data_IF_612393707224
#
_entry.id   IF_612393707224
#
_cell.length_a   1.000
_cell.length_b   1.000
_cell.length_c   1.000
_cell.angle_alpha   90.00
_cell.angle_beta   90.00
_cell.angle_gamma   90.00
#
_symmetry.space_group_name_H-M   'P 1'
#
loop_
_entity.id
_entity.type
_entity.pdbx_description
1 polymer ?
#
# COMPACT_ATOMS: atom_id res chain seq x y z
N UNK A 1 45.14 -3.79 -21.25
CA UNK A 1 44.62 -3.46 -19.72
C UNK A 1 43.76 -2.39 -20.50
N UNK A 2 42.15 -3.09 -19.48
CA UNK A 2 40.50 -2.45 -20.26
C UNK A 2 40.85 -1.19 -19.09
N UNK A 3 39.86 0.08 -19.27
CA UNK A 3 40.05 0.99 -18.38
C UNK A 3 38.69 0.78 -17.76
N UNK A 4 39.23 0.83 -16.09
CA UNK A 4 38.44 0.61 -15.21
C UNK A 4 37.04 1.82 -15.15
N UNK A 5 35.73 1.05 -15.06
CA UNK A 5 34.59 1.78 -15.42
C UNK A 5 34.17 2.37 -13.89
N UNK A 6 34.38 3.88 -13.98
CA UNK A 6 33.42 4.51 -13.20
C UNK A 6 32.64 4.11 -12.15
N UNK A 7 32.69 3.74 -10.38
CA UNK A 7 32.14 3.12 -9.78
C UNK A 7 31.19 4.57 -9.90
N UNK A 8 29.99 4.10 -10.15
CA UNK A 8 28.64 4.93 -10.29
C UNK A 8 28.23 4.40 -8.72
N UNK A 9 28.81 5.13 -7.57
CA UNK A 9 28.35 5.03 -5.97
C UNK A 9 26.59 5.14 -6.28
N UNK A 10 25.64 4.56 -6.79
CA UNK A 10 24.70 4.25 -7.02
C UNK A 10 24.26 4.58 -5.34
N UNK A 11 23.73 5.95 -4.65
CA UNK A 11 23.10 6.04 -3.07
C UNK A 11 22.34 5.16 -3.11
N UNK A 12 21.95 4.00 -2.52
CA UNK A 12 20.74 3.17 -2.60
C UNK A 12 19.91 4.38 -1.62
N UNK A 13 19.06 4.45 -1.97
CA UNK A 13 17.84 5.45 -1.22
C UNK A 13 17.51 3.79 0.05
N UNK A 14 18.09 4.14 1.35
CA UNK A 14 17.32 3.64 2.36
C UNK A 14 16.09 3.94 2.44
N UNK A 15 14.94 3.01 1.56
CA UNK A 15 13.64 3.44 2.07
C UNK A 15 13.03 3.19 3.67
N UNK A 16 13.41 4.36 4.50
CA UNK A 16 13.28 4.02 5.70
C UNK A 16 11.62 4.87 6.15
N UNK A 17 11.05 4.21 7.39
CA UNK A 17 9.93 4.17 7.58
C UNK A 17 9.52 4.24 9.44
N UNK A 18 8.64 4.66 9.97
CA UNK A 18 8.54 4.67 11.41
C UNK A 18 7.84 3.80 11.69
N UNK A 19 8.17 2.58 12.66
CA UNK A 19 7.90 1.56 13.25
C UNK A 19 7.06 2.21 14.56
N UNK A 20 5.92 1.85 15.32
CA UNK A 20 5.30 2.21 16.40
C UNK A 20 4.55 0.65 17.09
N UNK A 21 4.61 0.59 18.60
CA UNK A 21 4.07 -0.56 18.94
C UNK A 21 2.82 -1.06 18.98
N UNK A 22 2.04 0.47 18.80
CA UNK A 22 0.70 0.24 18.86
C UNK A 22 -0.08 1.19 18.05
N UNK A 23 -1.22 1.52 17.46
CA UNK A 23 -2.01 2.25 17.16
C UNK A 23 -1.87 4.22 17.49
N UNK A 24 -2.01 3.99 19.76
CA UNK A 24 -1.81 4.99 19.94
C UNK A 24 -0.45 5.39 20.11
N UNK A 25 0.48 4.46 20.46
CA UNK A 25 1.43 5.98 19.94
C UNK A 25 1.87 6.15 19.17
N UNK A 26 2.03 7.61 18.80
CA UNK A 26 1.84 8.32 18.26
C UNK A 26 3.11 9.16 17.87
N UNK A 27 3.76 9.11 18.85
CA UNK A 27 5.37 9.69 18.54
C UNK A 27 6.44 8.47 19.18
N UNK A 28 8.04 8.91 18.88
CA UNK A 28 8.90 7.97 19.13
C UNK A 28 8.56 6.83 18.34
N UNK A 29 8.28 6.54 17.18
CA UNK A 29 8.63 5.41 16.39
C UNK A 29 9.95 5.13 16.35
N UNK A 30 10.18 3.68 15.84
CA UNK A 30 11.75 3.99 15.50
C UNK A 30 11.97 3.70 14.32
N UNK A 31 12.73 4.36 13.38
CA UNK A 31 13.45 4.32 11.97
C UNK A 31 13.87 3.00 12.05
N UNK A 32 13.03 2.54 10.80
CA UNK A 32 13.69 1.12 10.19
C UNK A 32 13.74 0.98 8.55
N UNK A 33 14.49 0.39 8.01
CA UNK A 33 14.12 0.14 6.93
C UNK A 33 12.99 -1.05 6.37
N UNK A 34 12.05 -0.13 5.17
CA UNK A 34 10.74 -0.77 4.86
C UNK A 34 11.53 -2.38 4.45
N UNK A 35 12.43 -2.76 3.95
CA UNK A 35 13.20 -3.79 3.48
C UNK A 35 12.73 -4.62 4.95
N UNK A 36 13.06 -3.91 6.02
CA UNK A 36 12.97 -4.84 7.27
C UNK A 36 11.56 -5.19 8.07
N UNK A 37 10.63 -4.37 7.37
CA UNK A 37 9.23 -4.46 8.04
C UNK A 37 8.50 -5.66 7.29
N UNK A 38 8.95 -5.39 5.72
CA UNK A 38 8.50 -6.89 4.50
C UNK A 38 8.71 -7.95 5.12
N UNK A 39 10.14 -8.29 5.56
CA UNK A 39 11.13 -9.19 5.57
C UNK A 39 10.57 -10.04 7.16
N UNK A 40 9.90 -8.71 8.00
CA UNK A 40 9.22 -9.29 9.27
C UNK A 40 7.54 -9.99 9.17
N UNK A 41 7.27 -8.98 8.23
CA UNK A 41 5.77 -9.80 7.73
C UNK A 41 5.83 -11.17 7.06
N UNK A 42 6.67 -11.58 5.98
CA UNK A 42 6.80 -12.30 5.19
C UNK A 42 7.29 -13.60 6.05
N UNK A 43 8.22 -13.46 7.22
CA UNK A 43 8.99 -13.94 8.37
C UNK A 43 7.93 -14.24 8.72
N UNK A 44 6.99 -13.69 9.78
CA UNK A 44 5.82 -14.21 10.38
C UNK A 44 6.06 -13.57 12.02
N UNK A 45 7.00 -12.31 12.38
CA UNK A 45 7.85 -12.09 13.16
C UNK A 45 6.24 -11.79 14.25
N UNK A 46 5.41 -11.07 13.55
CA UNK A 46 3.92 -10.90 14.17
C UNK A 46 2.98 -11.87 14.11
N UNK A 47 3.16 -13.06 13.77
CA UNK A 47 2.11 -14.31 13.00
C UNK A 47 1.03 -14.78 14.23
N UNK A 48 2.16 -14.89 15.61
CA UNK A 48 0.80 -15.20 16.54
C UNK A 48 -0.54 -14.18 16.95
N UNK A 49 0.08 -12.81 16.60
CA UNK A 49 -0.78 -11.50 17.13
C UNK A 49 -1.93 -11.43 15.82
N UNK A 50 -0.96 -11.67 14.96
CA UNK A 50 -2.05 -11.35 13.15
C UNK A 50 -3.27 -12.53 13.23
N UNK A 51 -2.86 -13.61 13.67
CA UNK A 51 -3.88 -14.83 13.49
C UNK A 51 -4.62 -14.82 14.40
N UNK A 52 -4.54 -14.09 15.77
CA UNK A 52 -5.51 -13.90 16.90
C UNK A 52 -6.39 -13.21 15.99
N UNK A 53 -6.10 -11.92 15.59
CA UNK A 53 -7.25 -10.73 14.64
C UNK A 53 -7.75 -11.32 13.72
N UNK A 54 -7.30 -12.31 12.87
CA UNK A 54 -7.89 -13.21 12.01
C UNK A 54 -9.09 -14.02 12.14
N UNK A 55 -8.16 -15.27 13.74
CA UNK A 55 -9.76 -15.72 14.17
C UNK A 55 -10.39 -15.22 15.01
N UNK A 56 -10.59 -13.72 15.39
CA UNK A 56 -11.56 -12.86 15.93
C UNK A 56 -13.08 -13.28 15.66
N UNK A 57 -14.20 -13.66 16.09
CA UNK A 57 -15.63 -13.77 15.64
C UNK A 57 -16.02 -12.82 15.64
N UNK A 58 -15.73 -11.89 16.58
CA UNK A 58 -16.76 -10.50 17.11
C UNK A 58 -16.13 -9.05 16.65
N UNK A 59 -16.87 -8.37 15.59
CA UNK A 59 -16.13 -6.79 15.11
C UNK A 59 -15.63 -6.33 16.81
N UNK A 60 -15.99 -6.38 17.57
CA UNK A 60 -15.22 -5.93 18.80
C UNK A 60 -13.88 -5.88 19.22
N UNK A 61 -13.98 -7.59 19.66
CA UNK A 61 -12.76 -8.39 19.67
C UNK A 61 -11.75 -8.36 18.56
N UNK A 62 -11.79 -8.13 17.42
CA UNK A 62 -10.93 -8.18 16.08
C UNK A 62 -10.51 -6.72 15.92
N UNK A 63 -11.50 -5.70 16.68
CA UNK A 63 -11.07 -4.37 16.88
C UNK A 63 -10.14 -4.07 18.13
N UNK A 64 -9.95 -4.62 19.30
CA UNK A 64 -9.49 -5.00 20.11
C UNK A 64 -7.43 -5.61 19.92
N UNK A 65 -7.88 -6.37 19.47
CA UNK A 65 -6.47 -7.34 19.34
C UNK A 65 -5.92 -6.72 17.92
N UNK A 66 -7.00 -6.26 17.27
CA UNK A 66 -5.90 -5.18 15.86
C UNK A 66 -5.25 -4.05 16.28
N UNK A 67 -5.95 -3.14 17.52
CA UNK A 67 -5.15 -1.85 17.96
C UNK A 67 -3.89 -2.30 18.93
N UNK A 68 -3.93 -3.32 19.00
CA UNK A 68 -2.60 -3.87 19.98
C UNK A 68 -1.37 -4.14 19.06
N UNK A 69 -1.54 -4.37 17.40
CA UNK A 69 -0.47 -4.89 16.80
C UNK A 69 0.34 -3.11 16.22
N UNK A 70 2.00 -3.53 16.47
CA UNK A 70 2.64 -2.57 15.88
C UNK A 70 1.90 -2.08 14.45
N UNK A 71 2.40 -0.83 14.45
CA UNK A 71 2.07 -0.21 12.71
C UNK A 71 3.36 0.31 12.41
N UNK A 72 3.36 0.65 10.99
CA UNK A 72 4.03 1.63 10.20
C UNK A 72 3.48 2.36 9.69
N UNK A 73 4.60 3.82 9.06
CA UNK A 73 4.21 4.42 8.11
C UNK A 73 4.95 4.67 6.94
N UNK A 74 4.34 3.82 5.93
CA UNK A 74 4.75 3.54 4.55
C UNK A 74 5.54 4.12 3.89
N UNK A 75 4.81 6.07 3.61
CA UNK A 75 5.09 7.01 3.18
C UNK A 75 6.24 7.47 3.99
N UNK A 76 6.70 6.78 5.14
CA UNK A 76 7.99 7.73 5.51
C UNK A 76 8.71 7.86 6.88
N UNK A 77 9.03 8.78 7.58
CA UNK A 77 9.21 8.78 8.76
C UNK A 77 8.92 9.85 9.41
N UNK A 78 8.34 10.00 10.48
CA UNK A 78 7.52 10.92 11.15
C UNK A 78 8.69 10.77 12.87
N UNK A 79 8.22 12.73 13.00
CA UNK A 79 8.54 13.32 14.14
C UNK A 79 7.21 12.46 15.06
N UNK A 80 5.79 12.73 14.38
CA UNK A 80 4.96 12.63 15.11
C UNK A 80 3.99 12.05 13.87
N UNK A 81 2.72 10.81 13.99
CA UNK A 81 2.00 10.59 12.96
C UNK A 81 0.92 11.39 12.93
N UNK A 82 1.16 12.31 12.20
CA UNK A 82 0.30 13.24 11.11
C UNK A 82 1.07 13.94 10.14
N UNK A 83 0.33 14.25 9.21
CA UNK A 83 1.07 14.88 7.57
C UNK A 83 1.59 15.86 8.35
N UNK A 84 1.58 16.91 9.14
CA UNK A 84 3.15 18.10 9.40
C UNK A 84 4.23 17.38 10.27
N UNK A 85 4.00 16.65 10.71
CA UNK A 85 5.05 15.55 11.36
C UNK A 85 5.95 14.96 10.14
N UNK A 86 6.04 14.86 9.13
CA UNK A 86 6.85 14.04 8.03
C UNK A 86 8.24 14.57 8.47
N UNK A 87 9.23 13.53 8.49
CA UNK A 87 10.83 14.81 8.29
C UNK A 87 11.41 14.10 6.84
N UNK A 88 11.02 12.70 6.41
CA UNK A 88 11.62 12.03 5.11
C UNK A 88 10.26 11.05 4.83
N UNK A 89 10.06 11.27 3.39
CA UNK A 89 9.22 10.82 2.56
C UNK A 89 9.95 9.43 2.12
N UNK A 90 9.79 8.52 1.98
CA UNK A 90 10.13 7.01 2.10
C UNK A 90 10.28 6.90 0.47
N UNK A 91 8.86 7.81 -0.66
CA UNK A 91 9.22 7.38 -1.77
C UNK A 91 8.02 6.36 -1.66
N UNK A 92 7.63 5.75 -1.20
CA UNK A 92 6.36 4.85 -1.35
C UNK A 92 5.05 5.55 -0.61
N UNK A 93 4.14 5.11 -1.87
CA UNK A 93 3.08 5.15 -1.41
C UNK A 93 2.13 3.77 -1.08
N UNK A 94 1.37 4.14 0.10
CA UNK A 94 0.41 2.28 0.44
C UNK A 94 -0.86 2.75 -0.12
N UNK A 95 -1.76 1.37 -0.86
CA UNK A 95 -2.70 1.12 -1.39
C UNK A 95 -3.45 0.35 -0.55
N UNK A 96 -4.44 0.58 0.12
CA UNK A 96 -5.37 0.01 0.60
C UNK A 96 -6.73 -0.79 -0.04
N UNK A 97 -6.64 -2.07 -0.40
CA UNK A 97 -7.72 -3.17 -1.16
C UNK A 97 -8.85 -4.51 -0.49
N UNK A 98 -10.03 -3.64 -0.53
CA UNK A 98 -10.65 -4.84 0.65
C UNK A 98 -12.03 -4.72 -0.43
N UNK A 99 -13.00 -5.63 0.34
CA UNK A 99 -14.45 -6.01 -0.08
C UNK A 99 -15.07 -4.56 0.50
N UNK A 100 -15.09 -4.03 1.15
CA UNK A 100 -16.22 -2.69 1.42
C UNK A 100 -15.77 -1.84 0.41
N UNK A 101 -15.16 -1.78 -0.51
CA UNK A 101 -14.67 -1.11 -1.45
C UNK A 101 -15.27 -1.34 -2.99
N UNK A 102 -14.90 -2.56 -2.87
CA UNK A 102 -14.84 -3.78 -4.30
C UNK A 102 -15.81 -4.93 -4.14
N UNK A 103 -17.34 -4.45 -4.54
CA UNK A 103 -18.60 -5.36 -4.34
C UNK A 103 -18.05 -7.43 -4.73
N UNK A 104 -17.41 -7.53 -5.62
CA UNK A 104 -17.05 -8.69 -6.19
C UNK A 104 -15.42 -8.95 -5.83
N UNK A 105 -15.14 -8.75 -4.63
CA UNK A 105 -13.64 -9.11 -4.18
C UNK A 105 -13.20 -10.30 -3.84
N UNK A 106 -12.16 -10.41 -4.29
CA UNK A 106 -11.51 -12.21 -4.63
C UNK A 106 -10.02 -11.50 -3.99
N UNK A 107 -9.59 -11.68 -3.55
CA UNK A 107 -8.61 -11.66 -3.06
C UNK A 107 -7.66 -12.72 -3.44
N UNK A 108 -7.50 -13.28 -4.09
CA UNK A 108 -6.41 -13.92 -4.50
C UNK A 108 -6.77 -13.73 -5.94
N UNK A 109 -7.49 -13.15 -6.32
CA UNK A 109 -7.85 -12.66 -7.96
C UNK A 109 -7.01 -11.36 -8.17
N UNK A 110 -7.32 -10.26 -6.92
CA UNK A 110 -7.10 -8.89 -6.72
C UNK A 110 -5.72 -9.50 -6.38
N UNK A 111 -5.22 -10.07 -5.85
CA UNK A 111 -3.64 -10.35 -5.78
C UNK A 111 -3.02 -10.71 -7.18
N UNK A 112 -3.18 -11.74 -7.37
CA UNK A 112 -2.92 -12.07 -9.19
C UNK A 112 -2.66 -10.97 -10.08
N UNK A 113 -3.48 -9.79 -10.25
CA UNK A 113 -3.72 -8.88 -11.20
C UNK A 113 -2.10 -8.15 -10.54
N UNK A 114 -2.33 -7.49 -9.30
CA UNK A 114 -1.02 -7.04 -8.63
C UNK A 114 0.31 -7.69 -9.16
N UNK A 115 0.23 -8.52 -8.98
CA UNK A 115 1.72 -9.09 -8.66
C UNK A 115 1.88 -9.51 -10.51
N UNK A 116 0.94 -9.17 -11.29
CA UNK A 116 1.55 -8.75 -12.94
C UNK A 116 1.60 -7.60 -13.13
N UNK A 117 1.30 -6.24 -11.93
CA UNK A 117 1.47 -5.36 -12.61
C UNK A 117 3.11 -4.86 -12.49
N UNK A 118 3.24 -3.82 -13.26
CA UNK A 118 4.45 -3.01 -12.93
C UNK A 118 5.44 -2.23 -12.19
N UNK A 119 4.16 -1.91 -11.45
CA UNK A 119 4.64 -0.54 -10.19
C UNK A 119 4.32 -1.06 -9.47
N UNK A 120 3.92 -2.30 -8.96
CA UNK A 120 3.77 -3.07 -7.55
C UNK A 120 4.95 -3.10 -7.52
N UNK A 121 5.48 -2.70 -5.99
CA UNK A 121 7.11 -3.16 -5.59
C UNK A 121 6.66 -3.92 -4.67
N UNK A 122 5.83 -3.78 -3.59
CA UNK A 122 5.16 -4.96 -3.05
C UNK A 122 3.80 -5.02 -2.60
N UNK A 123 3.22 -6.63 -2.37
CA UNK A 123 1.56 -6.16 -2.13
C UNK A 123 1.41 -7.60 -1.00
N UNK A 124 0.76 -7.62 -0.07
CA UNK A 124 0.97 -8.52 1.14
C UNK A 124 -0.60 -8.72 1.41
N UNK A 125 -1.35 -9.63 1.99
CA UNK A 125 -2.63 -9.67 2.85
C UNK A 125 -2.83 -8.70 4.39
N UNK A 126 -3.14 -7.90 4.04
CA UNK A 126 -3.49 -7.12 5.61
C UNK A 126 -3.68 -8.41 7.06
N UNK A 127 -3.87 -7.15 7.80
CA UNK A 127 -3.77 -7.75 9.33
C UNK A 127 -5.18 -8.48 9.63
N UNK A 128 -6.16 -8.22 8.91
CA UNK A 128 -7.22 -8.70 9.06
C UNK A 128 -7.89 -10.04 8.01
N UNK A 129 -6.53 -10.50 7.15
CA UNK A 129 -6.60 -11.80 6.69
C UNK A 129 -7.80 -11.15 5.24
N UNK A 130 -8.51 -10.28 4.90
CA UNK A 130 -9.73 -9.62 3.95
C UNK A 130 -9.41 -9.41 2.73
N UNK A 131 -8.01 -8.38 3.18
CA UNK A 131 -7.59 -7.19 1.96
C UNK A 131 -6.13 -7.09 1.63
N UNK A 132 -6.05 -6.41 1.08
CA UNK A 132 -4.16 -6.15 0.89
C UNK A 132 -3.97 -5.11 0.83
N UNK A 133 -2.88 -4.77 1.29
CA UNK A 133 -1.82 -3.95 1.21
C UNK A 133 -1.17 -3.63 -0.38
N UNK A 134 -0.91 -2.15 -1.31
CA UNK A 134 -0.06 -2.84 -2.33
C UNK A 134 0.36 -1.52 -2.23
N UNK A 135 2.53 -1.60 -2.15
CA UNK A 135 3.28 -0.42 -2.13
C UNK A 135 3.52 -0.13 -3.66
N UNK A 136 3.86 0.90 -3.57
CA UNK A 136 3.76 1.69 -4.79
C UNK A 136 5.25 2.59 -4.81
N UNK A 137 6.12 2.78 -5.66
CA UNK A 137 7.62 3.84 -5.88
C UNK A 137 6.85 4.99 -6.57
N UNK A 138 6.87 6.36 -5.75
CA UNK A 138 7.10 7.54 -6.85
C UNK A 138 8.31 8.09 -6.70
N UNK A 139 7.95 8.93 -7.68
CA UNK A 139 9.19 9.98 -7.90
C UNK A 139 9.12 11.11 -7.42
N UNK A 140 7.96 11.69 -7.04
CA UNK A 140 7.71 13.21 -6.60
C UNK A 140 7.32 13.21 -5.27
N UNK A 141 7.25 14.33 -4.78
CA UNK A 141 6.48 15.11 -3.52
C UNK A 141 5.67 15.08 -3.13
N UNK A 142 4.71 14.83 -4.14
CA UNK A 142 3.28 15.17 -4.14
C UNK A 142 2.96 13.75 -4.11
N UNK A 143 2.85 13.32 -2.69
CA UNK A 143 2.09 12.00 -2.40
C UNK A 143 0.19 12.12 -2.99
N UNK A 144 -0.27 13.17 -2.14
CA UNK A 144 -1.42 12.97 -2.56
C UNK A 144 -1.90 13.18 -3.85
N UNK A 145 -1.33 13.80 -4.84
CA UNK A 145 -1.52 13.47 -6.20
C UNK A 145 -1.24 12.06 -6.64
N UNK A 146 -0.03 11.47 -6.48
CA UNK A 146 0.50 10.39 -7.13
C UNK A 146 -0.59 9.50 -6.23
N UNK A 147 -1.34 9.47 -4.80
CA UNK A 147 -2.23 8.83 -4.29
C UNK A 147 -3.66 8.67 -5.50
N UNK A 148 -4.11 9.46 -5.96
CA UNK A 148 -5.14 10.33 -7.00
C UNK A 148 -4.60 9.55 -8.28
N UNK A 149 -3.75 9.72 -8.65
CA UNK A 149 -3.96 8.91 -10.34
C UNK A 149 -3.34 7.61 -10.17
N UNK A 150 -2.93 7.47 -9.20
CA UNK A 150 -2.55 5.51 -8.84
C UNK A 150 -4.23 4.77 -8.37
N UNK A 151 -5.12 5.84 -7.67
CA UNK A 151 -6.19 5.36 -7.48
C UNK A 151 -6.75 4.96 -8.86
N UNK A 152 -7.01 5.78 -10.18
CA UNK A 152 -7.82 6.10 -10.91
C UNK A 152 -7.12 4.58 -11.95
N UNK A 153 -5.71 4.73 -11.85
CA UNK A 153 -5.17 3.73 -12.82
C UNK A 153 -5.43 1.96 -12.17
N UNK A 154 -5.54 1.93 -10.66
CA UNK A 154 -6.06 0.76 -10.75
C UNK A 154 -7.40 0.41 -10.99
N UNK A 155 -8.48 1.35 -10.67
CA UNK A 155 -10.00 1.56 -11.15
C UNK A 155 -10.03 0.69 -12.64
N UNK A 156 -9.18 1.68 -13.66
CA UNK A 156 -8.87 1.33 -14.68
C UNK A 156 -8.41 0.47 -15.23
N UNK A 157 -7.39 -0.15 -14.77
CA UNK A 157 -7.05 -1.20 -15.33
C UNK A 157 -7.09 -2.64 -14.77
N UNK A 158 -7.19 -2.25 -12.96
CA UNK A 158 -7.74 -3.74 -12.69
C UNK A 158 -8.64 -3.63 -11.65
N UNK A 159 -9.61 -2.73 -12.00
CA UNK A 159 -11.27 -3.11 -11.74
C UNK A 159 -11.08 -2.93 -10.17
N UNK A 160 -9.98 -2.59 -9.40
CA UNK A 160 -10.15 -1.88 -7.87
C UNK A 160 -10.23 -0.74 -7.68
N UNK A 161 -11.45 -0.44 -6.82
CA UNK A 161 -11.07 0.73 -5.90
C UNK A 161 -10.39 0.98 -4.82
N UNK A 162 -9.34 1.40 -4.88
CA UNK A 162 -8.40 1.72 -3.39
C UNK A 162 -9.14 2.59 -2.65
N UNK A 163 -9.22 2.41 -1.09
CA UNK A 163 -10.28 3.24 -0.26
C UNK A 163 -9.80 4.39 -0.28
N UNK A 164 -10.14 5.43 0.17
CA UNK A 164 -10.14 6.65 -0.01
C UNK A 164 -9.10 7.89 1.21
N UNK A 165 -7.58 7.20 0.95
CA UNK A 165 -6.79 7.41 2.10
C UNK A 165 -5.84 8.02 2.01
N UNK A 166 -5.41 8.82 1.25
CA UNK A 166 -4.64 9.57 0.82
C UNK A 166 -3.35 10.38 1.80
N UNK A 167 -3.35 10.03 2.77
CA UNK A 167 -2.15 11.07 4.19
C UNK A 167 -1.09 10.00 4.07
N UNK A 168 -0.48 11.00 4.00
CA UNK A 168 1.17 10.40 4.00
C UNK A 168 1.54 10.09 5.39
N UNK A 169 0.31 10.65 6.46
CA UNK A 169 0.95 9.96 7.67
C UNK A 169 -0.21 8.11 7.96
N UNK A 170 -0.53 8.02 6.97
CA UNK A 170 -1.54 6.74 6.81
C UNK A 170 -0.83 5.56 7.88
N UNK A 171 -1.44 5.23 8.84
CA UNK A 171 -0.82 3.85 9.53
C UNK A 171 -1.19 2.65 9.01
N UNK A 172 -0.03 2.06 8.66
CA UNK A 172 -1.01 0.53 8.13
C UNK A 172 -0.19 -0.66 9.53
N UNK A 173 -1.07 -1.49 9.87
CA UNK A 173 -0.54 -2.23 10.51
C UNK A 173 0.05 -3.38 10.02
N UNK A 174 1.18 -3.82 11.08
CA UNK A 174 2.15 -4.88 10.61
C UNK A 174 1.35 -6.27 10.50
N UNK A 175 1.78 -6.80 9.56
CA UNK A 175 0.59 -8.39 9.12
C UNK A 175 1.51 -9.49 8.96
N UNK A 176 0.90 -10.78 8.50
CA UNK A 176 1.72 -12.05 8.13
C UNK A 176 0.71 -12.48 6.81
N UNK A 177 1.98 -12.43 5.95
CA UNK A 177 2.28 -13.36 5.14
C UNK A 177 3.37 -13.76 3.97
N UNK A 178 3.34 -15.18 4.45
CA UNK A 178 4.46 -15.81 4.04
C UNK A 178 4.77 -15.34 2.60
N UNK A 179 3.37 -15.21 1.70
CA UNK A 179 3.00 -15.54 0.14
C UNK A 179 3.43 -13.55 -0.38
N UNK A 180 3.93 -13.21 0.74
CA UNK A 180 4.29 -11.42 0.50
C UNK A 180 4.87 -11.34 -0.80
N UNK A 181 4.66 -10.58 -1.87
CA UNK A 181 5.15 -10.15 -3.21
C UNK A 181 6.31 -8.82 -2.97
N UNK A 182 7.14 -9.23 -3.28
CA UNK A 182 8.39 -8.16 -3.24
C UNK A 182 9.20 -7.85 -4.61
N UNK A 183 9.31 -7.01 -5.44
CA UNK A 183 9.93 -6.54 -6.92
C UNK A 183 10.67 -5.77 -6.86
N UNK A 184 12.07 -5.59 -6.37
CA UNK A 184 13.14 -4.28 -6.20
C UNK A 184 13.20 -3.47 -7.33
N UNK A 185 12.86 -4.00 -8.22
CA UNK A 185 12.90 -3.95 -9.59
C UNK A 185 11.46 -3.10 -10.50
N UNK A 186 10.42 -2.73 -9.39
CA UNK A 186 9.43 -2.40 -10.09
C UNK A 186 9.23 -1.12 -10.50
N UNK A 187 8.75 -0.51 -11.68
CA UNK A 187 8.64 0.87 -12.06
C UNK A 187 8.06 1.80 -11.20
N UNK A 188 8.58 2.90 -11.54
CA UNK A 188 8.36 4.19 -10.66
C UNK A 188 7.46 4.63 -10.87
N UNK A 189 6.15 4.98 -10.32
CA UNK A 189 4.87 5.84 -10.62
C UNK A 189 5.29 7.58 -10.56
N UNK A 190 5.35 8.23 -11.53
CA UNK A 190 5.54 9.95 -12.05
C UNK A 190 4.47 10.63 -12.43
N UNK A 191 2.93 10.05 -12.34
CA UNK A 191 1.92 10.53 -12.89
C UNK A 191 1.79 11.60 -11.20
N UNK A 192 1.25 12.56 -11.23
CA UNK A 192 0.10 12.92 -10.08
C UNK A 192 -0.68 13.82 -10.38
N UNK A 193 -1.33 13.64 -11.54
CA UNK A 193 -2.77 14.78 -12.07
C UNK A 193 -3.43 12.75 -12.53
N UNK A 194 -5.01 13.17 -11.80
CA UNK A 194 -5.90 11.77 -12.27
C UNK A 194 -5.96 12.33 -13.94
N UNK A 195 -5.70 11.20 -14.94
CA UNK A 195 -6.18 11.60 -15.84
C UNK A 195 -7.73 11.98 -16.12
N UNK A 196 -7.75 12.97 -17.14
CA UNK A 196 -9.45 13.24 -17.38
C UNK A 196 -10.47 11.75 -17.52
N UNK A 197 -11.12 11.36 -17.25
CA UNK A 197 -11.72 9.76 -17.41
C UNK A 197 -12.42 10.30 -18.49
N UNK A 198 -11.70 9.87 -19.72
CA UNK A 198 -12.74 10.11 -21.23
C UNK A 198 -13.45 8.70 -20.70
N UNK A 199 -14.41 8.21 -21.07
CA UNK A 199 -15.78 7.62 -21.40
C UNK A 199 -14.72 6.15 -22.05
N UNK A 200 -14.75 4.94 -21.27
CA UNK A 200 -13.86 3.85 -21.59
C UNK A 200 -14.47 3.54 -23.34
N UNK A 201 -13.35 3.45 -24.24
CA UNK A 201 -13.26 3.12 -25.89
C UNK A 201 -13.69 1.32 -25.11
N UNK A 202 -14.47 1.01 -25.91
CA UNK A 202 -15.61 -0.44 -25.68
C UNK A 202 -14.21 -1.29 -25.90
N UNK A 203 -13.38 -2.12 -25.30
CA UNK A 203 -12.91 -3.31 -24.57
C UNK A 203 -13.40 -4.46 -24.35
N UNK A 204 -13.36 -5.64 -25.18
CA UNK A 204 -13.83 -6.96 -24.44
C UNK A 204 -14.74 -7.03 -23.77
N UNK A 205 -16.32 -7.14 -24.40
CA UNK A 205 -17.18 -6.79 -23.16
C UNK A 205 -17.09 -8.24 -22.22
N UNK A 206 -16.26 -8.39 -21.08
CA UNK A 206 -16.95 -8.81 -19.95
C UNK A 206 -18.16 -8.10 -19.09
N UNK A 207 -19.21 -9.15 -19.43
CA UNK A 207 -20.36 -8.56 -18.44
C UNK A 207 -20.35 -7.20 -17.86
N UNK A 208 -20.25 -5.92 -17.96
CA UNK A 208 -20.53 -5.06 -17.39
C UNK A 208 -21.55 -5.15 -16.25
N UNK A 209 -20.66 -5.20 -14.87
CA UNK A 209 -21.47 -4.71 -13.60
C UNK A 209 -22.01 -3.31 -13.97
N UNK A 210 -23.37 -2.67 -13.92
CA UNK A 210 -23.74 -1.67 -13.94
C UNK A 210 -23.17 -0.82 -12.36
N UNK A 211 -22.76 0.36 -12.81
CA UNK A 211 -22.16 0.93 -11.11
C UNK A 211 -20.74 1.88 -11.48
N UNK A 212 -19.96 1.07 -11.88
CA UNK A 212 -18.86 0.91 -11.49
C UNK A 212 -18.15 2.67 -11.91
N UNK A 213 -19.15 3.42 -13.03
CA UNK A 213 -18.38 4.84 -13.42
C UNK A 213 -18.63 6.09 -12.57
N UNK A 214 -20.53 5.51 -11.84
CA UNK A 214 -20.64 6.59 -11.09
C UNK A 214 -19.71 6.52 -9.48
N UNK A 215 -19.24 5.07 -9.32
CA UNK A 215 -18.27 4.78 -7.97
C UNK A 215 -17.36 6.33 -8.62
N UNK A 216 -16.56 6.03 -9.23
CA UNK A 216 -15.33 6.33 -9.50
C UNK A 216 -15.65 7.95 -9.98
N UNK A 217 -16.66 8.43 -10.39
CA UNK A 217 -16.84 9.91 -10.28
C UNK A 217 -17.35 10.31 -8.76
N UNK A 218 -18.00 9.99 -7.81
CA UNK A 218 -18.12 9.94 -6.56
C UNK A 218 -16.78 10.18 -5.92
N UNK A 219 -15.80 9.25 -5.92
CA UNK A 219 -14.40 8.92 -5.47
C UNK A 219 -13.67 10.22 -5.81
N UNK A 220 -13.90 11.44 -7.01
CA UNK A 220 -12.91 12.03 -7.20
C UNK A 220 -13.09 13.09 -7.00
N UNK A 221 -14.33 13.59 -6.55
CA UNK A 221 -15.15 14.57 -6.46
C UNK A 221 -14.54 15.46 -4.75
#
# INVERSE_FOLDING_TARGET
MPPRLPHASLQRIEMMVSLFPKITATTGGAQVELAEVLAAIQGGRWAREVNAVRAATSAPDRRHLKAALPYFTASGTFAERKDAGLVVHSGIVALDLDAKQNPDWQLAHAKARLLADPYTFAVFVSAGGEGLCALVRITTDDHAGSFRSLAVYYAAHHQLVVDSLGDVSRARYVSFDPELYHNPNAERWEDVEAPAISKPAPGPVVRSLPGFIELLTAYLA
#
